data_IF_117575978722
#
_entry.id   IF_117575978722
#
_cell.length_a   1.000
_cell.length_b   1.000
_cell.length_c   1.000
_cell.angle_alpha   90.00
_cell.angle_beta   90.00
_cell.angle_gamma   90.00
#
_symmetry.space_group_name_H-M   'P 1'
#
loop_
_entity.id
_entity.type
_entity.pdbx_description
1 polymer ?
#
# COMPACT_ATOMS: atom_id res chain seq x y z
N UNK A 1 -25.23 -69.06 17.75
CA UNK A 1 -24.43 -67.56 17.74
C UNK A 1 -25.45 -66.29 17.26
N UNK A 2 -26.47 -66.48 16.38
CA UNK A 2 -26.74 -65.62 16.33
C UNK A 2 -28.13 -64.61 17.22
N UNK A 3 -28.42 -65.81 18.49
CA UNK A 3 -29.20 -65.59 19.72
C UNK A 3 -28.45 -64.95 20.68
N UNK A 4 -27.17 -64.41 20.48
CA UNK A 4 -26.36 -64.25 21.46
C UNK A 4 -26.07 -62.59 21.10
N UNK A 5 -25.59 -62.91 19.79
CA UNK A 5 -25.66 -61.18 19.30
C UNK A 5 -26.74 -60.23 19.26
N UNK A 6 -28.28 -60.77 19.04
CA UNK A 6 -29.39 -60.19 19.45
C UNK A 6 -29.53 -60.03 20.90
N UNK A 7 -29.15 -60.56 22.11
CA UNK A 7 -28.97 -60.55 23.03
C UNK A 7 -28.30 -59.37 23.73
N UNK A 8 -27.08 -58.98 23.10
CA UNK A 8 -26.12 -58.51 23.25
C UNK A 8 -26.32 -57.02 22.94
N UNK A 9 -27.02 -56.74 21.70
CA UNK A 9 -27.93 -55.43 20.72
C UNK A 9 -28.85 -55.09 21.86
N UNK A 10 -29.65 -55.84 22.43
CA UNK A 10 -30.85 -55.40 23.21
C UNK A 10 -30.54 -54.68 24.70
N UNK A 11 -28.82 -55.57 24.91
CA UNK A 11 -28.65 -54.95 26.07
C UNK A 11 -27.82 -53.75 25.99
N UNK A 12 -27.49 -53.37 25.22
CA UNK A 12 -26.67 -52.34 24.89
C UNK A 12 -28.09 -51.20 24.70
N UNK A 13 -29.23 -51.45 23.54
CA UNK A 13 -29.87 -50.73 23.09
C UNK A 13 -30.66 -50.05 24.67
N UNK A 14 -31.26 -51.04 25.40
CA UNK A 14 -31.62 -50.61 26.74
C UNK A 14 -30.98 -49.92 27.60
N UNK A 15 -29.59 -50.09 27.67
CA UNK A 15 -28.59 -49.73 28.45
C UNK A 15 -29.19 -47.67 27.82
N UNK A 16 -28.47 -47.67 27.05
CA UNK A 16 -28.95 -46.06 26.14
C UNK A 16 -29.96 -45.68 26.10
N UNK A 17 -31.11 -46.51 26.03
CA UNK A 17 -32.70 -45.97 26.31
C UNK A 17 -32.72 -45.41 27.62
N UNK A 18 -32.53 -46.23 28.61
CA UNK A 18 -32.66 -46.03 30.23
C UNK A 18 -31.52 -44.80 30.38
N UNK A 19 -29.87 -44.47 30.21
CA UNK A 19 -29.45 -43.23 29.93
C UNK A 19 -30.19 -41.81 29.15
N UNK A 20 -30.61 -42.38 27.60
CA UNK A 20 -31.51 -41.48 27.31
C UNK A 20 -32.39 -40.93 28.18
N UNK A 21 -33.46 -41.16 28.49
CA UNK A 21 -34.61 -41.17 29.25
C UNK A 21 -34.31 -40.49 30.88
N UNK A 22 -33.33 -41.08 31.37
CA UNK A 22 -32.62 -40.19 32.91
C UNK A 22 -32.01 -38.88 32.00
N UNK A 23 -31.30 -38.68 30.79
CA UNK A 23 -30.70 -37.37 30.58
C UNK A 23 -32.08 -36.34 30.13
N UNK A 24 -33.37 -37.00 29.27
CA UNK A 24 -34.01 -36.63 28.98
C UNK A 24 -35.23 -36.14 30.44
N UNK A 25 -35.29 -36.27 31.23
CA UNK A 25 -36.29 -36.24 32.42
C UNK A 25 -34.89 -35.45 33.18
N UNK A 26 -33.37 -35.04 33.44
CA UNK A 26 -32.80 -34.43 33.89
C UNK A 26 -33.34 -32.82 33.09
N UNK A 27 -33.13 -33.14 31.84
CA UNK A 27 -33.33 -31.95 30.80
C UNK A 27 -34.60 -31.46 30.96
N UNK A 28 -35.40 -32.29 31.62
CA UNK A 28 -36.99 -31.24 31.20
C UNK A 28 -37.15 -31.04 33.04
N UNK A 29 -36.84 -31.21 33.72
CA UNK A 29 -36.26 -31.08 35.14
C UNK A 29 -35.61 -29.52 35.53
N UNK A 30 -34.15 -29.44 34.32
CA UNK A 30 -33.53 -28.23 34.24
C UNK A 30 -34.03 -27.44 33.43
N UNK A 31 -34.96 -27.54 32.74
CA UNK A 31 -35.78 -26.72 32.03
C UNK A 31 -36.49 -25.49 32.59
N UNK A 32 -36.61 -25.53 34.04
CA UNK A 32 -37.32 -24.56 34.85
C UNK A 32 -36.28 -23.88 35.63
N UNK A 33 -34.85 -24.12 35.31
CA UNK A 33 -33.03 -23.16 35.60
C UNK A 33 -33.03 -22.39 34.39
N UNK A 34 -33.32 -21.44 34.39
CA UNK A 34 -33.47 -20.07 33.57
C UNK A 34 -31.49 -20.21 33.15
N UNK A 35 -31.31 -20.75 31.61
CA UNK A 35 -30.28 -20.69 31.09
C UNK A 35 -29.81 -19.74 31.86
N UNK A 36 -28.74 -19.58 32.77
CA UNK A 36 -28.01 -18.93 33.10
C UNK A 36 -26.75 -18.81 32.41
N UNK A 37 -26.20 -18.24 31.01
CA UNK A 37 -25.08 -17.69 30.38
C UNK A 37 -24.29 -17.01 31.36
N UNK A 38 -23.21 -18.04 31.14
CA UNK A 38 -22.36 -17.45 32.74
C UNK A 38 -21.26 -16.26 31.70
N UNK A 39 -21.65 -15.35 32.61
CA UNK A 39 -21.17 -13.61 32.04
C UNK A 39 -19.70 -13.46 32.39
N UNK A 40 -18.59 -14.00 33.16
CA UNK A 40 -17.42 -14.43 32.97
C UNK A 40 -17.00 -15.19 31.88
N UNK A 41 -17.57 -16.30 31.05
CA UNK A 41 -17.36 -16.74 29.78
C UNK A 41 -17.53 -15.74 29.01
N UNK A 42 -18.76 -14.78 28.74
CA UNK A 42 -19.01 -13.54 27.99
C UNK A 42 -17.82 -12.81 27.93
N UNK A 43 -17.72 -12.69 28.92
CA UNK A 43 -16.49 -11.40 29.37
C UNK A 43 -15.11 -12.06 28.81
N UNK A 44 -14.87 -13.01 29.11
CA UNK A 44 -13.16 -14.05 28.66
C UNK A 44 -13.36 -13.72 26.68
N UNK A 45 -14.58 -14.39 26.09
CA UNK A 45 -14.84 -14.20 25.25
C UNK A 45 -14.54 -12.84 24.48
N UNK A 46 -15.31 -12.12 24.70
CA UNK A 46 -15.46 -10.46 24.24
C UNK A 46 -13.79 -9.89 24.14
N UNK A 47 -12.75 -10.59 25.59
CA UNK A 47 -11.74 -10.31 25.95
C UNK A 47 -10.79 -10.68 24.66
N UNK A 48 -10.76 -11.92 24.52
CA UNK A 48 -10.30 -12.42 23.06
C UNK A 48 -10.34 -11.82 22.22
N UNK A 49 -11.37 -11.95 22.02
CA UNK A 49 -11.75 -10.79 20.22
C UNK A 49 -11.01 -9.68 20.35
N UNK A 50 -10.83 -8.77 21.31
CA UNK A 50 -10.59 -7.32 21.63
C UNK A 50 -8.94 -7.59 21.38
N UNK A 51 -8.36 -8.62 21.86
CA UNK A 51 -7.12 -8.67 21.81
C UNK A 51 -6.34 -9.28 20.58
N UNK A 52 -7.17 -9.91 19.89
CA UNK A 52 -7.13 -10.89 18.49
C UNK A 52 -7.28 -9.31 17.62
N UNK A 53 -8.35 -8.65 17.77
CA UNK A 53 -8.19 -7.55 17.09
C UNK A 53 -7.27 -6.56 17.01
N UNK A 54 -6.87 -6.16 18.23
CA UNK A 54 -5.59 -5.05 18.49
C UNK A 54 -4.25 -5.59 17.66
N UNK A 55 -4.37 -6.84 17.99
CA UNK A 55 -2.65 -7.55 17.58
C UNK A 55 -2.93 -7.16 15.81
N UNK A 56 -4.37 -7.72 15.09
CA UNK A 56 -4.39 -7.68 14.05
C UNK A 56 -3.97 -6.49 13.49
N UNK A 57 -5.02 -5.04 14.16
CA UNK A 57 -4.50 -3.90 13.62
C UNK A 57 -3.06 -3.06 13.70
N UNK A 58 -2.52 -3.89 14.73
CA UNK A 58 -1.27 -3.41 15.02
C UNK A 58 -0.02 -3.98 14.04
N UNK A 59 -0.81 -5.35 13.46
CA UNK A 59 0.01 -6.00 12.49
C UNK A 59 -0.04 -5.54 11.12
N UNK A 60 -0.98 -4.67 10.44
CA UNK A 60 -1.46 -4.44 9.69
C UNK A 60 -0.63 -3.16 9.49
N UNK A 61 -0.81 -2.03 10.83
CA UNK A 61 0.39 -1.26 10.58
C UNK A 61 1.55 -0.99 10.64
N UNK A 62 2.04 -1.64 11.98
CA UNK A 62 3.67 -2.26 11.49
C UNK A 62 3.96 -2.80 10.36
N UNK A 63 3.47 -3.57 9.52
CA UNK A 63 3.61 -3.89 7.92
C UNK A 63 3.80 -3.01 6.96
N UNK A 64 2.64 -2.09 7.13
CA UNK A 64 2.45 -0.69 5.56
C UNK A 64 3.67 0.07 5.82
N UNK A 65 3.72 0.14 7.61
CA UNK A 65 4.96 1.24 7.78
C UNK A 65 6.03 0.71 7.55
N UNK A 66 6.75 -0.59 7.72
CA UNK A 66 7.90 -0.99 6.68
C UNK A 66 8.04 -1.66 5.60
N UNK A 67 6.95 -1.53 5.14
CA UNK A 67 6.72 -1.66 3.99
C UNK A 67 7.25 0.23 3.26
N UNK A 68 6.84 1.08 3.76
CA UNK A 68 7.02 2.65 3.26
C UNK A 68 8.25 2.54 3.61
N UNK A 69 9.01 2.12 4.49
CA UNK A 69 10.69 2.51 4.85
C UNK A 69 11.77 2.20 3.94
N UNK A 70 10.88 0.48 3.55
CA UNK A 70 11.42 -0.51 2.49
C UNK A 70 11.95 0.68 1.28
N UNK A 71 10.63 1.09 0.71
CA UNK A 71 10.45 1.83 -0.28
C UNK A 71 11.29 3.37 -0.58
N UNK A 72 11.43 3.89 0.54
CA UNK A 72 12.17 5.06 0.94
C UNK A 72 13.62 4.76 0.72
N UNK A 73 13.96 3.33 1.46
CA UNK A 73 15.45 3.24 1.43
C UNK A 73 15.67 2.80 0.56
N UNK A 74 15.04 1.99 -0.61
CA UNK A 74 15.49 1.67 -2.02
C UNK A 74 15.76 2.85 -3.07
N UNK A 75 14.72 4.19 -2.76
CA UNK A 75 14.75 5.17 -3.86
C UNK A 75 15.94 5.88 -3.54
N UNK A 76 16.37 5.93 -1.74
CA UNK A 76 17.14 7.00 -1.85
C UNK A 76 19.04 6.12 -2.14
N UNK A 77 19.00 4.65 -1.89
CA UNK A 77 19.81 3.42 -2.31
C UNK A 77 20.20 3.82 -4.41
N UNK A 78 19.17 4.57 -4.91
CA UNK A 78 18.77 4.34 -6.38
C UNK A 78 19.66 5.70 -6.59
N UNK A 79 19.02 6.96 -6.00
CA UNK A 79 19.69 8.04 -6.47
C UNK A 79 21.06 8.35 -5.81
N UNK A 80 21.04 7.90 -4.91
CA UNK A 80 22.57 8.06 -4.50
C UNK A 80 23.45 7.17 -5.34
N UNK A 81 23.57 5.65 -5.65
CA UNK A 81 24.33 5.23 -6.95
C UNK A 81 24.06 5.29 -8.19
N UNK A 82 23.28 5.65 -8.65
CA UNK A 82 22.85 6.74 -9.76
C UNK A 82 23.07 7.83 -9.70
N UNK A 83 24.13 8.47 -8.77
CA UNK A 83 24.08 10.30 -8.64
C UNK A 83 24.44 11.12 -10.21
N UNK A 84 25.19 9.85 -10.75
CA UNK A 84 25.97 10.77 -12.29
C UNK A 84 24.16 11.09 -12.88
N UNK A 85 23.67 9.68 -12.90
CA UNK A 85 22.40 10.11 -13.77
C UNK A 85 21.19 11.04 -13.50
N UNK A 86 21.36 11.37 -12.11
CA UNK A 86 20.80 12.37 -11.64
C UNK A 86 20.88 13.82 -11.63
N UNK A 87 22.41 13.93 -11.86
CA UNK A 87 23.22 15.52 -12.20
C UNK A 87 23.08 15.44 -13.81
N UNK A 88 22.69 13.98 -14.91
CA UNK A 88 22.79 14.88 -16.24
C UNK A 88 20.93 15.10 -16.31
N UNK A 89 20.41 14.98 -15.58
CA UNK A 89 18.74 14.85 -15.92
C UNK A 89 18.71 16.75 -15.31
N UNK A 90 19.65 16.95 -14.01
CA UNK A 90 19.60 18.31 -14.31
C UNK A 90 20.28 19.51 -14.89
N UNK A 91 21.37 18.52 -15.72
CA UNK A 91 22.26 19.13 -16.99
C UNK A 91 21.13 19.36 -17.94
N UNK A 92 20.46 18.60 -18.42
CA UNK A 92 19.31 18.36 -19.56
C UNK A 92 18.02 18.84 -19.12
N UNK A 93 17.86 19.73 -17.50
CA UNK A 93 16.89 20.34 -17.89
C UNK A 93 17.27 22.02 -17.97
N UNK A 94 18.61 22.44 -17.71
CA UNK A 94 19.25 23.66 -17.99
C UNK A 94 19.26 23.78 -19.40
N UNK A 95 19.44 22.72 -20.41
CA UNK A 95 19.79 22.47 -21.60
C UNK A 95 19.34 22.30 -22.84
N UNK A 96 18.21 22.77 -22.96
CA UNK A 96 17.59 22.62 -24.38
C UNK A 96 17.54 21.49 -25.34
N UNK A 97 19.34 21.49 -25.78
CA UNK A 97 19.79 20.50 -26.48
C UNK A 97 20.00 19.02 -26.11
N UNK A 98 19.91 18.89 -24.30
CA UNK A 98 20.00 17.73 -24.08
C UNK A 98 18.93 17.62 -23.07
N UNK A 99 17.83 17.74 -23.51
CA UNK A 99 16.62 17.62 -22.75
C UNK A 99 15.79 16.42 -23.58
N UNK A 100 15.92 15.94 -24.84
CA UNK A 100 15.67 14.76 -25.16
C UNK A 100 16.47 13.94 -24.37
N UNK A 101 17.59 13.57 -23.79
CA UNK A 101 18.09 12.33 -23.18
C UNK A 101 17.08 12.38 -21.69
N UNK A 102 16.32 12.96 -21.31
CA UNK A 102 15.84 12.73 -19.71
C UNK A 102 14.81 11.57 -19.82
N UNK A 103 14.23 11.26 -21.01
CA UNK A 103 13.20 9.95 -20.90
C UNK A 103 14.07 8.85 -20.73
N UNK A 104 15.25 8.94 -21.88
CA UNK A 104 16.19 7.76 -21.41
C UNK A 104 16.70 7.06 -20.15
N UNK A 105 17.27 8.50 -19.36
CA UNK A 105 17.73 8.32 -17.37
C UNK A 105 16.42 7.70 -17.00
N UNK A 106 15.52 8.28 -17.11
CA UNK A 106 14.36 7.92 -16.68
C UNK A 106 13.84 6.35 -16.64
N UNK A 107 14.19 5.62 -18.09
CA UNK A 107 13.60 4.51 -18.21
C UNK A 107 14.67 3.75 -17.71
N UNK A 108 16.24 4.21 -17.86
CA UNK A 108 16.75 3.58 -17.14
C UNK A 108 17.26 2.90 -15.78
N UNK A 109 16.67 4.02 -15.10
CA UNK A 109 16.19 4.26 -13.39
C UNK A 109 15.68 3.13 -13.27
N UNK A 110 14.05 3.45 -14.16
CA UNK A 110 13.14 2.41 -13.61
C UNK A 110 12.94 1.03 -13.92
N UNK A 111 14.52 0.38 -14.78
CA UNK A 111 14.29 -0.71 -14.55
C UNK A 111 15.56 -1.02 -13.60
N UNK A 112 16.12 -0.54 -12.72
CA UNK A 112 17.26 -1.20 -11.89
C UNK A 112 16.46 -2.32 -10.79
N UNK A 113 15.27 -1.43 -10.45
CA UNK A 113 14.62 -1.82 -9.52
C UNK A 113 13.11 -2.93 -9.69
N UNK A 114 12.91 -3.47 -9.46
CA UNK A 114 10.99 -4.06 -9.62
C UNK A 114 10.45 -3.27 -8.82
N UNK A 115 10.53 -2.81 -7.71
CA UNK A 115 9.59 -1.87 -6.62
C UNK A 115 9.22 -0.69 -7.65
N UNK A 116 10.52 -0.12 -8.00
CA UNK A 116 10.04 1.46 -8.79
C UNK A 116 9.54 1.46 -10.54
N UNK A 117 8.89 0.63 -11.14
CA UNK A 117 8.82 0.50 -12.61
C UNK A 117 8.32 1.95 -13.14
N UNK A 118 8.05 2.22 -12.49
CA UNK A 118 7.94 3.85 -13.27
C UNK A 118 8.39 5.38 -12.39
N UNK A 119 9.20 5.80 -13.01
CA UNK A 119 9.93 7.20 -12.89
C UNK A 119 8.97 8.09 -12.98
N UNK A 120 8.70 9.51 -12.89
CA UNK A 120 7.89 10.58 -13.95
C UNK A 120 9.13 11.96 -13.31
N UNK A 121 9.34 12.26 -13.99
CA UNK A 121 9.85 13.50 -13.44
C UNK A 121 9.18 14.88 -13.63
N UNK A 122 8.77 15.33 -12.23
CA UNK A 122 7.83 16.67 -12.32
C UNK A 122 8.85 17.97 -12.06
N UNK A 123 8.65 19.26 -13.13
CA UNK A 123 9.03 20.24 -12.88
C UNK A 123 7.78 21.32 -13.12
N UNK A 124 8.51 22.60 -12.59
CA UNK A 124 7.41 23.65 -12.50
C UNK A 124 7.38 24.81 -13.83
N UNK A 125 6.05 25.25 -14.16
CA UNK A 125 6.55 26.03 -15.02
C UNK A 125 5.20 27.15 -14.90
N UNK A 126 4.92 28.01 -15.37
CA UNK A 126 3.38 29.33 -15.73
C UNK A 126 3.22 28.97 -16.96
N UNK A 127 1.98 28.87 -16.86
CA UNK A 127 0.61 28.84 -17.66
C UNK A 127 -0.13 30.48 -17.51
N UNK A 128 -0.23 30.74 -18.71
CA UNK A 128 -0.85 32.17 -18.10
C UNK A 128 -0.79 32.36 -17.06
N UNK A 129 -0.05 33.22 -16.23
CA UNK A 129 0.94 33.46 -14.57
C UNK A 129 0.03 32.57 -13.58
N UNK A 130 -0.20 31.36 -14.20
CA UNK A 130 -0.81 30.50 -13.05
C UNK A 130 0.61 29.61 -13.04
N UNK A 131 1.36 29.55 -11.85
CA UNK A 131 1.88 28.19 -11.59
C UNK A 131 1.22 26.92 -11.87
N UNK A 132 1.75 26.07 -12.47
CA UNK A 132 1.36 24.75 -13.55
C UNK A 132 2.84 23.44 -13.09
N UNK A 133 2.54 22.60 -13.21
CA UNK A 133 3.48 21.11 -13.04
C UNK A 133 3.65 20.72 -14.23
N UNK A 134 5.31 20.39 -15.23
CA UNK A 134 4.93 19.56 -16.22
C UNK A 134 5.61 18.03 -15.86
N UNK A 135 4.91 17.20 -16.38
CA UNK A 135 5.94 15.86 -16.05
C UNK A 135 6.35 15.57 -17.94
N UNK A 136 7.96 14.55 -17.42
CA UNK A 136 8.56 13.82 -18.41
C UNK A 136 8.41 12.70 -18.25
N UNK A 137 7.95 11.88 -19.04
CA UNK A 137 7.66 9.96 -19.09
C UNK A 137 9.30 9.47 -19.43
N UNK A 138 9.10 8.06 -19.34
CA UNK A 138 10.38 7.37 -19.88
C UNK A 138 9.70 6.96 -21.61
N UNK A 139 8.36 7.07 -21.95
CA UNK A 139 7.87 7.10 -22.74
C UNK A 139 7.26 8.28 -23.57
N UNK A 140 8.04 9.77 -23.60
CA UNK A 140 8.03 10.48 -23.79
C UNK A 140 9.17 10.89 -25.61
N UNK A 141 7.92 11.10 -26.46
CA UNK A 141 9.10 11.71 -27.55
C UNK A 141 10.05 12.63 -27.37
N UNK A 142 11.17 12.72 -27.88
CA UNK A 142 12.65 13.34 -27.75
C UNK A 142 12.08 14.92 -28.80
N UNK A 143 11.24 14.97 -29.26
CA UNK A 143 10.28 16.10 -30.23
C UNK A 143 9.63 16.81 -29.35
N UNK A 144 8.63 16.34 -28.18
CA UNK A 144 7.44 17.17 -27.88
C UNK A 144 8.40 17.94 -26.71
N UNK A 145 9.38 17.28 -26.31
CA UNK A 145 10.59 17.94 -25.28
C UNK A 145 10.64 19.01 -25.79
N UNK A 146 10.85 19.51 -27.18
CA UNK A 146 11.14 20.79 -27.39
C UNK A 146 10.21 21.71 -27.52
N UNK A 147 9.10 21.29 -27.32
CA UNK A 147 7.98 22.22 -27.73
C UNK A 147 7.52 22.83 -26.60
N UNK A 148 6.53 24.16 -26.08
CA UNK A 148 6.40 24.86 -25.24
C UNK A 148 5.62 23.76 -24.43
N UNK A 149 5.76 24.52 -23.15
CA UNK A 149 5.23 23.62 -21.74
C UNK A 149 5.70 21.99 -21.86
N UNK A 150 6.22 21.88 -22.64
CA UNK A 150 6.41 19.93 -22.99
C UNK A 150 5.10 19.53 -23.63
N UNK A 151 4.56 20.10 -24.23
CA UNK A 151 3.42 19.86 -25.78
C UNK A 151 2.46 19.85 -24.91
N UNK A 152 2.33 20.44 -23.73
CA UNK A 152 1.17 20.45 -22.69
C UNK A 152 1.02 19.12 -21.75
N UNK A 153 2.18 18.45 -21.65
CA UNK A 153 2.53 17.46 -20.82
C UNK A 153 2.10 17.91 -18.83
N UNK A 154 1.22 18.76 -18.67
CA UNK A 154 0.36 19.13 -17.54
C UNK A 154 0.15 17.58 -16.75
N UNK A 155 1.13 17.64 -15.29
CA UNK A 155 0.82 16.94 -14.17
C UNK A 155 -0.79 17.53 -13.76
N UNK A 156 -1.09 16.33 -13.34
CA UNK A 156 -2.48 16.56 -12.80
C UNK A 156 -2.50 16.00 -11.30
N UNK A 157 -2.54 16.94 -9.89
CA UNK A 157 -2.27 16.51 -8.79
C UNK A 157 -3.98 15.92 -8.17
N UNK A 158 -4.04 15.44 -7.60
CA UNK A 158 -4.93 15.39 -6.63
C UNK A 158 -4.84 16.36 -5.18
N UNK A 159 -5.83 16.56 -4.24
CA UNK A 159 -5.70 17.56 -3.45
C UNK A 159 -4.35 17.57 -2.28
N UNK A 160 -4.26 16.28 -1.81
CA UNK A 160 -2.70 15.76 -1.52
C UNK A 160 -1.72 16.34 -1.85
N UNK A 161 -1.13 16.02 -2.87
CA UNK A 161 0.09 16.33 -4.16
C UNK A 161 -0.03 17.41 -4.37
N UNK A 162 -1.10 17.86 -4.58
CA UNK A 162 -0.60 19.35 -5.57
C UNK A 162 -0.63 20.66 -3.86
N UNK A 163 -0.83 20.34 -2.29
CA UNK A 163 -0.41 21.09 -1.56
C UNK A 163 1.00 20.89 -1.49
N UNK A 164 1.56 19.79 -1.34
CA UNK A 164 3.04 19.23 -1.57
C UNK A 164 3.70 20.03 -2.42
N UNK A 165 4.13 19.71 -3.50
CA UNK A 165 4.04 20.16 -4.86
C UNK A 165 3.97 21.96 -5.03
N UNK A 166 3.15 22.36 -4.13
CA UNK A 166 3.29 23.83 -4.29
C UNK A 166 4.10 24.31 -3.15
N UNK A 167 4.30 23.39 -1.79
CA UNK A 167 5.27 23.85 -0.92
C UNK A 167 6.91 23.67 -1.59
N UNK A 168 6.90 22.34 -2.22
CA UNK A 168 8.26 22.13 -2.82
C UNK A 168 8.75 23.14 -3.83
N UNK A 169 8.03 23.72 -4.82
CA UNK A 169 8.49 24.71 -5.17
C UNK A 169 8.07 26.22 -5.61
N UNK A 170 7.22 26.65 -4.31
CA UNK A 170 7.58 28.12 -4.10
C UNK A 170 7.51 28.40 -2.41
N UNK A 171 7.95 27.02 -1.47
CA UNK A 171 8.93 27.74 -0.19
C UNK A 171 10.40 26.71 -0.09
N UNK A 172 10.70 26.46 -0.84
CA UNK A 172 12.13 25.82 -1.24
C UNK A 172 12.49 24.72 -0.15
N UNK A 173 11.61 24.25 0.59
CA UNK A 173 11.98 23.11 1.35
C UNK A 173 10.86 22.35 1.74
N UNK A 174 11.21 20.82 1.47
CA UNK A 174 10.92 20.05 1.46
C UNK A 174 11.28 18.22 1.93
N UNK A 175 10.85 17.55 2.82
CA UNK A 175 11.13 16.20 2.40
C UNK A 175 10.32 15.53 1.26
N UNK A 176 10.76 14.64 1.68
CA UNK A 176 9.65 13.37 0.49
C UNK A 176 8.31 13.24 0.78
N UNK A 177 7.59 12.98 0.03
CA UNK A 177 6.13 12.96 0.80
C UNK A 177 5.88 11.16 -0.29
N UNK A 178 5.29 10.51 0.94
CA UNK A 178 4.76 9.25 0.67
C UNK A 178 3.70 9.33 0.54
N UNK A 179 2.75 9.05 -0.50
CA UNK A 179 1.44 8.68 -0.54
C UNK A 179 1.16 6.73 -0.50
N UNK A 180 0.29 6.55 0.20
CA UNK A 180 -0.05 4.93 -0.79
C UNK A 180 -1.50 4.61 -0.21
N UNK A 181 -2.49 4.36 -1.07
CA UNK A 181 -3.94 3.98 -1.00
C UNK A 181 -3.70 2.44 -1.69
N UNK A 182 -4.22 1.33 -0.68
CA UNK A 182 -4.22 -0.38 -1.06
C UNK A 182 -3.40 -0.57 -1.69
N UNK A 183 -3.09 -0.47 -3.17
CA UNK A 183 -1.82 -1.37 -3.93
C UNK A 183 -1.29 -0.20 -4.45
N UNK A 184 -1.23 1.32 -4.26
CA UNK A 184 -0.99 2.01 -5.16
C UNK A 184 0.03 2.95 -4.22
N UNK A 185 1.04 3.40 -4.37
CA UNK A 185 1.79 4.38 -4.08
C UNK A 185 2.64 4.96 -4.48
N UNK A 186 2.76 6.51 -4.16
CA UNK A 186 3.86 7.56 -4.87
C UNK A 186 4.60 7.96 -4.00
N UNK A 187 5.82 8.16 -4.58
CA UNK A 187 7.14 8.84 -3.06
C UNK A 187 7.39 9.68 -4.49
N UNK A 188 7.51 11.18 -4.19
CA UNK A 188 8.01 12.24 -4.71
C UNK A 188 8.92 12.54 -3.87
N UNK A 189 10.27 12.79 -4.65
CA UNK A 189 11.77 12.92 -3.76
C UNK A 189 12.35 14.41 -4.59
N UNK A 190 11.80 15.48 -4.14
CA UNK A 190 12.58 16.78 -4.28
C UNK A 190 14.10 16.48 -4.44
N UNK A 191 14.31 17.02 -5.78
CA UNK A 191 16.15 17.03 -6.10
C UNK A 191 16.13 18.66 -6.09
N UNK A 192 17.70 18.71 -5.67
CA UNK A 192 18.07 19.75 -5.85
C UNK A 192 19.44 20.51 -6.26
N UNK A 193 19.71 20.44 -7.45
CA UNK A 193 21.50 20.24 -7.81
C UNK A 193 21.65 21.58 -8.43
N UNK A 194 22.57 22.81 -7.86
CA UNK A 194 22.50 24.30 -8.20
C UNK A 194 21.51 24.55 -8.46
N UNK A 195 21.17 25.52 -9.46
CA UNK A 195 19.60 26.66 -9.45
C UNK A 195 18.32 25.68 -10.21
N UNK A 196 18.57 23.86 -10.40
CA UNK A 196 17.80 23.26 -11.32
C UNK A 196 16.72 22.67 -9.80
N UNK A 197 16.02 23.09 -10.00
CA UNK A 197 14.54 21.96 -8.99
C UNK A 197 13.53 21.30 -9.33
N UNK A 198 13.29 20.03 -9.39
CA UNK A 198 12.69 19.34 -9.79
C UNK A 198 12.09 17.96 -9.02
N UNK A 199 10.97 17.30 -8.81
CA UNK A 199 10.85 16.04 -8.15
C UNK A 199 11.02 14.88 -9.75
N UNK A 200 11.20 13.63 -8.65
CA UNK A 200 11.31 12.37 -9.09
C UNK A 200 10.04 11.67 -8.35
N UNK A 201 9.12 11.38 -9.35
CA UNK A 201 7.76 10.26 -8.44
C UNK A 201 7.84 9.01 -8.78
N UNK A 202 8.11 8.46 -7.80
CA UNK A 202 8.42 6.88 -7.97
C UNK A 202 7.27 6.31 -7.63
N UNK A 203 6.65 5.53 -8.87
CA UNK A 203 5.10 5.06 -8.34
C UNK A 203 5.18 3.11 -8.96
N UNK A 204 4.42 2.66 -7.92
CA UNK A 204 4.38 1.58 -8.04
C UNK A 204 2.43 1.29 -8.68
N UNK A 205 1.91 0.53 -9.21
CA UNK A 205 0.44 0.17 -9.64
C UNK A 205 0.43 -1.31 -9.50
N UNK A 206 0.02 -2.08 -8.45
CA UNK A 206 -0.14 -3.30 -8.65
C UNK A 206 -1.56 -3.89 -8.27
N UNK A 207 -1.86 -3.87 -9.64
CA UNK A 207 -2.82 -4.74 -10.51
C UNK A 207 -3.33 -6.02 -9.57
N UNK A 208 -2.69 -6.65 -8.48
CA UNK A 208 -3.25 -7.40 -8.34
C UNK A 208 -3.72 -7.08 -6.56
N UNK A 209 -5.06 -7.09 -6.18
CA UNK A 209 -4.68 -6.69 -4.98
C UNK A 209 -4.46 -8.61 -4.13
N UNK A 210 -3.83 -7.94 -2.63
CA UNK A 210 -3.79 -9.19 -2.27
C UNK A 210 -4.96 -10.08 -1.86
N UNK A 211 -4.98 -11.44 -2.31
CA UNK A 211 -5.86 -12.49 -2.38
C UNK A 211 -6.22 -12.60 -0.92
N UNK A 212 -7.26 -11.87 -0.40
CA UNK A 212 -7.62 -12.24 1.09
C UNK A 212 -8.31 -11.28 1.79
N UNK A 213 -8.91 -9.94 0.96
CA UNK A 213 -10.13 -9.16 1.72
C UNK A 213 -11.31 -10.26 1.93
#
# INVERSE_FOLDING_TARGET
MVIVICGAFLNISLNIGIIADSKVNEIRNGLTDKSTFNKSFLYSVVLTLIVIGGFLFLGDFLTRKNEKNKLIAECEETLSRYDKSIMDISVALTDTALIGEIPDILKFLGEQKKEFPSIILITSDFYKEQLTYLKITPYMEKSDLKKDLFNFSFYSCDKNDCEYLKEVFENGESDYFFWSEQNNYKLYFPITKGETKYLLLFSKFDRYGKIGS
#
